data_IF_261408821613
#
_entry.id   IF_261408821613
#
_cell.length_a   1.000
_cell.length_b   1.000
_cell.length_c   1.000
_cell.angle_alpha   90.00
_cell.angle_beta   90.00
_cell.angle_gamma   90.00
#
_symmetry.space_group_name_H-M   'P 1'
#
loop_
_entity.id
_entity.type
_entity.pdbx_description
1 polymer ?
#
# COMPACT_ATOMS: atom_id res chain seq x y z
N UNK A 1 30.14 5.69 3.13
CA UNK A 1 29.30 6.09 2.84
C UNK A 1 27.64 5.46 3.51
N UNK A 2 26.70 6.08 3.97
CA UNK A 2 25.95 5.21 4.48
C UNK A 2 24.91 4.91 3.52
N UNK A 3 24.38 3.71 3.62
CA UNK A 3 23.48 3.57 2.62
C UNK A 3 21.77 3.83 3.12
N UNK A 4 21.59 4.95 2.07
CA UNK A 4 20.19 5.27 2.46
C UNK A 4 19.08 3.75 2.19
N UNK A 5 18.43 3.42 3.20
CA UNK A 5 17.22 2.56 3.08
C UNK A 5 16.40 3.03 2.78
N UNK A 6 15.48 2.48 1.91
CA UNK A 6 13.96 2.39 1.55
C UNK A 6 12.64 2.17 1.81
N UNK A 7 12.27 3.19 2.75
CA UNK A 7 10.76 3.04 3.76
C UNK A 7 9.47 3.16 2.56
N UNK A 8 8.28 3.06 3.50
CA UNK A 8 7.03 3.45 3.00
C UNK A 8 6.10 2.98 3.81
N UNK A 9 4.61 3.52 3.84
CA UNK A 9 4.38 2.95 4.84
C UNK A 9 2.43 3.30 3.79
N UNK A 10 2.23 1.84 3.87
CA UNK A 10 1.14 1.05 3.24
C UNK A 10 -0.36 1.00 4.23
N UNK A 11 -1.24 0.64 3.42
CA UNK A 11 -2.93 -0.08 4.03
C UNK A 11 -2.73 -1.18 3.41
N UNK A 12 -2.75 -2.50 3.86
CA UNK A 12 -2.14 -3.91 3.46
C UNK A 12 -3.90 -4.20 3.80
N UNK A 13 -4.47 -4.66 2.38
CA UNK A 13 -5.90 -5.39 3.07
C UNK A 13 -5.34 -7.23 3.50
N UNK A 14 -6.53 -7.57 4.90
CA UNK A 14 -6.29 -8.69 5.16
C UNK A 14 -7.30 -9.65 5.62
N UNK A 15 -7.40 -10.91 5.66
CA UNK A 15 -8.42 -11.43 6.02
C UNK A 15 -9.32 -11.84 3.97
N UNK A 16 -10.46 -11.86 3.87
CA UNK A 16 -11.00 -11.95 2.32
C UNK A 16 -10.45 -11.43 1.18
N UNK A 17 -10.58 -10.44 1.60
CA UNK A 17 -10.58 -9.55 0.18
C UNK A 17 -8.47 -9.47 0.06
N UNK A 18 -7.90 -9.34 0.79
CA UNK A 18 -6.23 -9.84 0.74
C UNK A 18 -6.19 -11.67 0.43
N UNK A 19 -6.54 -12.31 0.59
CA UNK A 19 -6.89 -13.76 0.13
C UNK A 19 -7.27 -13.36 -1.58
N UNK A 20 -7.98 -13.42 -1.62
CA UNK A 20 -8.62 -13.05 -2.96
C UNK A 20 -7.28 -12.15 -3.84
N UNK A 21 -7.05 -10.86 -3.46
CA UNK A 21 -5.85 -10.45 -4.25
C UNK A 21 -4.49 -11.02 -4.48
N UNK A 22 -4.51 -11.68 -3.53
CA UNK A 22 -3.18 -12.68 -3.36
C UNK A 22 -3.80 -14.11 -4.46
N UNK A 23 -4.56 -14.60 -4.36
CA UNK A 23 -5.12 -15.53 -5.53
C UNK A 23 -5.13 -15.07 -7.02
N UNK A 24 -5.39 -14.06 -7.16
CA UNK A 24 -5.82 -12.96 -8.19
C UNK A 24 -4.15 -12.91 -8.66
N UNK A 25 -3.01 -12.44 -8.17
CA UNK A 25 -1.73 -12.50 -8.14
C UNK A 25 -0.95 -13.81 -8.72
N UNK A 26 -1.31 -14.92 -8.02
CA UNK A 26 -0.55 -16.58 -8.35
C UNK A 26 -1.14 -16.25 -9.75
N UNK A 27 -2.73 -16.56 -10.09
CA UNK A 27 -3.22 -16.73 -11.13
C UNK A 27 -3.19 -15.77 -12.50
N UNK A 28 -2.92 -14.77 -12.00
CA UNK A 28 -2.32 -13.89 -13.15
C UNK A 28 -0.80 -13.73 -13.29
N UNK A 29 -0.46 -14.08 -13.00
CA UNK A 29 1.30 -14.58 -13.37
C UNK A 29 1.41 -16.36 -13.77
N UNK A 30 0.66 -17.07 -13.50
CA UNK A 30 0.41 -18.51 -14.67
C UNK A 30 -0.19 -17.96 -15.67
N UNK A 31 -1.15 -16.88 -15.95
CA UNK A 31 -1.82 -17.21 -17.18
C UNK A 31 -1.33 -15.81 -18.34
N UNK A 32 -0.72 -14.84 -17.39
CA UNK A 32 0.10 -13.93 -18.53
C UNK A 32 1.25 -13.40 -18.14
N UNK A 33 2.28 -14.32 -17.06
CA UNK A 33 3.13 -14.19 -17.22
C UNK A 33 3.02 -12.81 -15.79
N UNK A 34 4.09 -12.30 -15.67
CA UNK A 34 4.82 -11.29 -14.74
C UNK A 34 4.33 -9.96 -15.00
N UNK A 35 3.67 -9.75 -14.10
CA UNK A 35 3.83 -7.67 -14.25
C UNK A 35 4.16 -7.17 -13.04
N UNK A 36 4.41 -5.49 -12.94
CA UNK A 36 4.77 -4.61 -12.00
C UNK A 36 4.01 -5.49 -10.40
N UNK A 37 2.56 -5.48 -10.42
CA UNK A 37 1.84 -5.14 -9.34
C UNK A 37 2.54 -6.77 -8.57
N UNK A 38 3.14 -7.63 -8.97
CA UNK A 38 3.62 -8.95 -8.26
C UNK A 38 5.18 -9.03 -7.61
N UNK A 39 5.50 -7.75 -7.62
CA UNK A 39 6.64 -7.52 -6.85
C UNK A 39 6.16 -6.85 -5.30
N UNK A 40 4.95 -6.51 -5.06
CA UNK A 40 4.41 -6.32 -3.91
C UNK A 40 3.27 -6.75 -3.15
N UNK A 41 3.16 -7.32 -1.62
CA UNK A 41 2.35 -7.76 -1.31
C UNK A 41 0.84 -6.55 -2.17
N UNK A 42 -0.07 -7.12 -1.42
CA UNK A 42 -1.83 -6.72 -1.63
C UNK A 42 -1.45 -5.50 -0.69
N UNK A 43 -1.44 -4.14 -1.21
CA UNK A 43 -1.25 -2.97 -0.56
C UNK A 43 -1.70 -1.87 -1.05
N UNK A 44 -2.02 -0.26 -0.68
CA UNK A 44 -2.72 0.60 -1.00
C UNK A 44 -1.55 1.52 -0.24
N UNK A 45 -1.00 2.13 -1.33
CA UNK A 45 0.23 3.23 -0.78
C UNK A 45 0.12 4.42 0.04
N UNK A 46 0.24 4.76 1.06
CA UNK A 46 -0.20 5.80 1.33
C UNK A 46 0.93 7.41 1.38
N UNK A 47 2.00 7.04 1.66
CA UNK A 47 3.21 7.59 1.44
C UNK A 47 3.93 7.27 -0.01
N UNK A 48 4.71 7.85 -0.61
CA UNK A 48 5.73 7.91 -1.44
C UNK A 48 7.07 6.59 -0.55
N UNK A 49 8.01 6.40 -1.43
CA UNK A 49 9.42 5.92 -0.99
C UNK A 49 9.95 6.84 -0.37
N UNK A 50 10.59 6.86 0.82
CA UNK A 50 11.17 8.00 0.99
C UNK A 50 12.72 7.07 1.90
N UNK A 51 13.72 7.52 1.93
CA UNK A 51 15.06 7.51 2.13
C UNK A 51 14.96 7.73 3.49
N UNK A 52 15.87 7.16 4.32
CA UNK A 52 16.30 7.76 6.20
C UNK A 52 17.65 6.80 6.26
N UNK A 53 17.87 7.17 7.58
CA UNK A 53 19.17 6.40 8.25
C UNK A 53 18.46 5.22 9.34
N UNK A 54 18.88 3.76 8.66
CA UNK A 54 18.52 3.01 9.87
C UNK A 54 18.51 3.44 11.54
N UNK A 55 19.44 4.32 11.85
CA UNK A 55 19.75 4.26 13.31
C UNK A 55 18.90 5.07 13.37
N UNK A 56 17.64 6.16 12.56
CA UNK A 56 16.56 6.93 12.86
C UNK A 56 15.39 6.36 12.97
N UNK A 57 15.20 5.05 12.58
CA UNK A 57 13.69 4.05 12.45
C UNK A 57 13.12 4.27 13.17
N UNK A 58 13.43 4.21 14.68
CA UNK A 58 12.48 4.26 15.35
C UNK A 58 12.10 5.42 15.97
N UNK A 59 12.29 6.64 15.28
CA UNK A 59 11.70 7.69 15.70
C UNK A 59 10.76 8.17 14.99
N UNK A 60 10.67 7.28 13.54
CA UNK A 60 9.79 7.10 12.38
C UNK A 60 8.37 6.16 13.02
N UNK A 61 8.98 5.16 13.29
CA UNK A 61 7.67 4.06 13.95
C UNK A 61 7.25 4.71 15.33
N UNK A 62 8.06 5.46 15.74
CA UNK A 62 7.73 6.02 17.77
C UNK A 62 6.64 7.08 16.86
N UNK A 63 6.66 7.83 16.20
CA UNK A 63 6.43 9.20 15.58
C UNK A 63 4.75 8.45 14.70
N UNK A 64 4.85 7.56 14.31
CA UNK A 64 3.80 7.30 13.50
C UNK A 64 2.48 6.09 14.43
N UNK A 65 3.15 5.62 15.43
CA UNK A 65 2.35 4.73 16.89
C UNK A 65 1.59 5.99 17.34
N UNK A 66 2.54 7.10 17.31
CA UNK A 66 1.68 8.46 18.55
C UNK A 66 0.73 8.49 17.52
N UNK A 67 1.03 9.11 16.13
CA UNK A 67 -0.07 9.10 15.19
C UNK A 67 -0.99 8.50 15.27
N UNK A 68 -1.52 7.34 14.95
CA UNK A 68 -2.04 6.17 15.31
C UNK A 68 -3.21 6.46 16.51
N UNK A 69 -2.18 6.40 17.91
CA UNK A 69 -3.15 6.48 19.08
C UNK A 69 -4.00 7.49 19.17
N UNK A 70 -3.61 8.71 18.46
CA UNK A 70 -4.23 10.57 18.31
C UNK A 70 -5.04 10.09 17.24
N UNK A 71 -5.35 9.00 16.45
CA UNK A 71 -6.56 9.24 16.01
C UNK A 71 -7.59 8.60 16.19
N UNK A 72 -7.53 7.88 17.44
CA UNK A 72 -8.71 7.20 17.67
C UNK A 72 -10.51 7.71 17.48
N UNK A 73 -9.93 8.90 17.62
CA UNK A 73 -11.49 9.60 17.80
C UNK A 73 -11.81 10.20 16.55
N UNK A 74 -11.25 9.36 15.64
CA UNK A 74 -11.70 9.63 13.90
C UNK A 74 -11.46 8.48 13.03
N UNK A 75 -12.77 8.11 12.38
CA UNK A 75 -12.78 6.75 11.57
C UNK A 75 -11.71 6.67 10.64
N UNK A 76 -10.76 5.65 10.53
CA UNK A 76 -9.84 4.85 9.59
C UNK A 76 -10.34 4.14 8.84
N UNK A 77 -11.35 3.98 8.30
CA UNK A 77 -12.29 3.34 7.50
C UNK A 77 -11.47 2.94 6.16
N UNK A 78 -11.54 2.16 5.10
CA UNK A 78 -11.07 2.56 4.16
C UNK A 78 -11.95 1.86 3.40
N UNK A 79 -12.89 2.47 2.37
CA UNK A 79 -14.11 2.53 1.82
C UNK A 79 -13.57 2.31 0.49
N UNK A 80 -13.72 0.98 -0.35
CA UNK A 80 -13.92 0.48 -1.68
C UNK A 80 -14.61 1.73 -2.35
N UNK A 81 -14.22 2.16 -3.38
CA UNK A 81 -15.23 3.09 -4.06
C UNK A 81 -15.75 2.06 -5.64
N UNK A 82 -15.03 1.79 -6.56
CA UNK A 82 -15.09 0.57 -7.47
C UNK A 82 -13.81 0.01 -8.20
N UNK A 83 -13.91 -1.09 -8.69
CA UNK A 83 -12.96 -1.72 -9.25
C UNK A 83 -13.21 -1.15 -10.68
N UNK A 84 -11.71 -0.76 -11.31
CA UNK A 84 -11.33 -0.02 -12.27
C UNK A 84 -10.39 -1.08 -13.38
N UNK A 85 -10.60 -1.01 -14.43
CA UNK A 85 -10.14 -1.36 -16.10
C UNK A 85 -9.58 -0.85 -16.57
N UNK A 86 -8.56 0.12 -16.56
CA UNK A 86 -7.64 0.86 -17.38
C UNK A 86 -6.36 0.26 -18.39
N UNK A 87 -6.50 0.40 -19.62
CA UNK A 87 -5.62 0.00 -20.61
C UNK A 87 -4.32 -0.60 -20.01
N UNK A 88 -3.60 -0.13 -19.34
CA UNK A 88 -2.26 -0.48 -18.62
C UNK A 88 -2.57 -0.41 -16.81
N UNK A 89 -3.75 -0.60 -16.59
CA UNK A 89 -4.04 -0.26 -14.87
C UNK A 89 -4.77 -1.06 -14.22
N UNK A 90 -5.28 -1.81 -13.63
CA UNK A 90 -6.73 -2.83 -13.15
C UNK A 90 -6.31 -2.56 -11.38
N UNK A 91 -7.61 -2.52 -10.75
CA UNK A 91 -7.48 -2.06 -9.39
C UNK A 91 -8.70 -1.77 -8.79
N UNK A 92 -8.43 -1.23 -7.38
CA UNK A 92 -9.78 -0.90 -6.58
C UNK A 92 -9.10 0.27 -6.13
N UNK A 93 -10.45 0.80 -6.54
CA UNK A 93 -9.90 2.99 -6.06
C UNK A 93 -10.39 2.98 -4.71
N UNK A 94 -9.92 3.80 -3.51
CA UNK A 94 -10.35 3.91 -2.37
C UNK A 94 -10.79 5.22 -1.89
N UNK A 95 -11.04 5.29 -0.83
CA UNK A 95 -11.71 6.20 0.23
C UNK A 95 -11.34 6.61 1.40
N UNK A 96 -10.28 7.07 2.18
CA UNK A 96 -9.84 7.24 3.65
C UNK A 96 -9.74 8.29 4.24
N UNK A 97 -10.54 9.00 4.69
CA UNK A 97 -10.36 10.29 4.53
C UNK A 97 -9.52 10.59 6.00
N UNK A 98 -10.50 9.28 6.98
CA UNK A 98 -9.40 9.56 8.71
C UNK A 98 -8.11 9.21 8.34
N UNK A 99 -7.48 7.85 7.72
CA UNK A 99 -6.60 7.35 7.18
C UNK A 99 -5.51 8.88 6.49
N UNK A 100 -6.19 9.41 5.83
CA UNK A 100 -5.07 10.40 5.26
C UNK A 100 -5.32 11.29 5.74
N UNK A 101 -5.74 11.84 6.85
CA UNK A 101 -5.46 12.69 8.07
C UNK A 101 -3.79 12.33 8.80
N UNK A 102 -4.31 10.97 9.19
CA UNK A 102 -3.41 10.83 10.34
C UNK A 102 -2.39 10.50 9.70
N UNK A 103 -2.14 10.07 8.27
CA UNK A 103 -0.82 9.80 7.90
C UNK A 103 -0.40 11.17 7.19
N UNK A 104 -0.93 12.38 7.19
CA UNK A 104 -0.98 14.13 6.79
C UNK A 104 0.08 14.34 8.10
N UNK A 105 -0.72 13.96 9.17
CA UNK A 105 -0.41 14.60 10.52
C UNK A 105 1.13 13.57 11.06
N UNK A 106 0.96 12.64 11.02
CA UNK A 106 2.73 11.91 10.97
C UNK A 106 3.75 12.69 9.96
N UNK A 107 3.38 12.87 8.30
CA UNK A 107 4.57 13.40 7.51
C UNK A 107 5.15 14.85 7.77
N UNK A 108 3.47 15.48 8.39
CA UNK A 108 4.03 16.85 9.40
C UNK A 108 5.13 17.08 9.83
N UNK A 109 4.80 16.34 11.26
CA UNK A 109 6.03 16.21 12.50
C UNK A 109 7.25 15.61 11.74
N UNK A 110 7.16 14.58 10.89
CA UNK A 110 8.91 13.81 10.39
C UNK A 110 9.44 15.13 9.44
N UNK A 111 8.43 15.80 8.37
CA UNK A 111 8.91 17.02 7.37
C UNK A 111 9.42 18.38 8.42
N UNK A 112 9.27 18.22 9.70
CA UNK A 112 9.64 19.53 10.30
C UNK A 112 10.67 18.85 11.20
N UNK A 113 11.43 18.13 11.00
CA UNK A 113 12.46 17.60 11.82
C UNK A 113 13.63 17.44 10.57
N UNK A 114 15.30 17.59 10.27
CA UNK A 114 16.42 16.98 9.64
C UNK A 114 16.28 15.86 9.72
N UNK A 115 15.46 15.35 8.60
CA UNK A 115 15.21 13.91 7.92
C UNK A 115 16.21 14.28 6.20
N UNK A 116 16.10 13.31 5.85
CA UNK A 116 17.28 12.90 4.83
C UNK A 116 16.03 13.21 3.64
N UNK A 117 14.83 12.58 3.67
CA UNK A 117 14.18 12.94 2.65
C UNK A 117 12.57 13.33 3.39
N UNK A 118 11.81 14.45 2.34
CA UNK A 118 10.87 14.51 2.76
C UNK A 118 9.23 13.53 2.87
N UNK A 119 8.99 13.00 3.50
CA UNK A 119 7.70 12.08 3.13
C UNK A 119 6.77 12.73 2.62
N UNK A 120 6.70 12.53 0.99
CA UNK A 120 5.65 12.29 0.20
C UNK A 120 4.32 11.91 0.23
N UNK A 121 2.87 12.57 0.74
CA UNK A 121 1.67 12.11 0.64
C UNK A 121 0.76 11.09 -0.39
N UNK A 122 0.18 10.47 -0.80
CA UNK A 122 -0.69 9.66 -1.98
C UNK A 122 -2.01 10.67 -1.54
N UNK A 123 -2.14 11.03 -2.70
CA UNK A 123 -3.65 11.26 -3.21
C UNK A 123 -4.82 10.65 -2.93
N UNK A 124 -4.36 10.30 -4.80
CA UNK A 124 -4.94 8.85 -4.79
C UNK A 124 -4.77 7.40 -4.27
N UNK A 125 -5.91 6.95 -3.78
CA UNK A 125 -5.68 5.71 -2.86
C UNK A 125 -6.34 4.80 -3.81
N UNK A 126 -5.61 3.53 -3.86
CA UNK A 126 -5.80 2.47 -4.73
C UNK A 126 -5.45 1.31 -4.06
N UNK A 127 -5.40 -0.22 -4.80
CA UNK A 127 -4.97 -1.34 -4.68
C UNK A 127 -4.88 -1.34 -6.22
N UNK A 128 -3.44 -2.20 -6.62
CA UNK A 128 -3.25 -2.61 -7.81
C UNK A 128 -3.06 -4.40 -8.01
N UNK A 129 -3.93 -4.56 -8.94
CA UNK A 129 -3.92 -5.74 -9.19
C UNK A 129 -3.17 -6.04 -10.23
N UNK A 130 -3.25 -5.20 -11.38
CA UNK A 130 -1.98 -5.70 -12.12
C UNK A 130 -1.45 -4.28 -13.23
N UNK A 131 -0.68 -4.19 -13.53
CA UNK A 131 0.13 -2.59 -14.22
C UNK A 131 1.37 -3.04 -14.72
N UNK A 132 1.17 -1.89 -15.99
CA UNK A 132 2.85 -2.48 -16.65
C UNK A 132 2.89 -3.63 -17.53
N UNK A 133 1.28 -4.47 -17.71
CA UNK A 133 1.48 -5.35 -18.35
C UNK A 133 1.07 -5.31 -19.99
N UNK A 134 1.63 -6.43 -20.87
CA UNK A 134 1.36 -5.97 -21.98
C UNK A 134 -0.09 -6.23 -22.32
N UNK A 135 -0.24 -5.26 -23.70
CA UNK A 135 -1.91 -4.56 -23.92
C UNK A 135 -2.97 -5.70 -24.40
N UNK A 136 -2.06 -6.97 -25.06
CA UNK A 136 -2.94 -7.95 -25.09
C UNK A 136 -3.16 -8.98 -23.79
N UNK A 137 -3.27 -8.63 -23.26
CA UNK A 137 -3.37 -9.05 -21.83
C UNK A 137 -4.61 -8.62 -20.87
N UNK A 138 -5.06 -7.49 -20.93
CA UNK A 138 -5.94 -6.69 -20.59
C UNK A 138 -7.64 -7.41 -20.45
N UNK A 139 -7.57 -8.16 -21.52
CA UNK A 139 -9.11 -8.74 -21.51
C UNK A 139 -9.12 -10.09 -20.58
N UNK A 140 -7.89 -10.55 -20.25
CA UNK A 140 -7.61 -12.20 -19.57
C UNK A 140 -7.40 -11.68 -18.40
N UNK A 141 -6.65 -10.53 -17.83
CA UNK A 141 -6.76 -9.83 -16.37
C UNK A 141 -7.78 -9.67 -16.04
N UNK A 142 -8.31 -8.68 -16.77
CA UNK A 142 -10.01 -8.15 -16.35
C UNK A 142 -10.88 -9.25 -16.32
N UNK A 143 -10.96 -10.50 -17.07
CA UNK A 143 -11.84 -11.33 -16.49
C UNK A 143 -11.69 -11.90 -15.35
N UNK A 144 -10.28 -12.09 -15.17
CA UNK A 144 -9.98 -13.25 -14.46
C UNK A 144 -10.24 -12.62 -12.93
N UNK A 145 -9.79 -10.81 -12.81
CA UNK A 145 -10.07 -10.13 -12.02
C UNK A 145 -11.58 -10.20 -11.46
N UNK A 146 -12.36 -9.71 -12.06
CA UNK A 146 -13.93 -9.97 -12.22
C UNK A 146 -14.62 -11.10 -11.44
N UNK A 147 -13.88 -12.30 -11.81
CA UNK A 147 -13.88 -13.74 -11.37
C UNK A 147 -13.64 -13.85 -9.76
N UNK A 148 -12.95 -13.52 -9.87
CA UNK A 148 -11.66 -13.73 -8.06
C UNK A 148 -12.13 -12.80 -6.95
N UNK A 149 -12.13 -11.20 -7.83
CA UNK A 149 -12.34 -10.66 -6.65
C UNK A 149 -13.47 -9.71 -6.14
N UNK A 150 -13.64 -10.02 -5.32
CA UNK A 150 -15.62 -9.10 -4.55
C UNK A 150 -14.78 -8.04 -3.94
N UNK A 151 -15.69 -7.04 -4.32
CA UNK A 151 -14.89 -5.32 -3.52
C UNK A 151 -16.06 -5.44 -2.63
N UNK A 152 -17.08 -6.59 -2.32
CA UNK A 152 -17.99 -5.80 -0.92
C UNK A 152 -17.45 -7.10 -0.20
N UNK A 153 -16.44 -8.34 -0.41
CA UNK A 153 -15.66 -9.09 0.65
C UNK A 153 -15.56 -8.03 2.15
N UNK A 154 -16.10 -8.99 3.22
CA UNK A 154 -15.61 -8.02 4.35
C UNK A 154 -14.11 -7.89 4.42
N UNK A 155 -13.47 -6.79 4.70
CA UNK A 155 -12.45 -6.31 4.66
C UNK A 155 -11.33 -5.86 6.16
N UNK A 156 -10.82 -6.47 6.53
CA UNK A 156 -10.08 -5.58 7.33
C UNK A 156 -8.56 -5.19 6.98
N UNK A 157 -8.00 -4.32 7.39
CA UNK A 157 -6.70 -3.43 6.86
C UNK A 157 -5.92 -3.41 8.21
N UNK A 158 -4.75 -3.67 7.71
CA UNK A 158 -3.65 -2.98 8.42
C UNK A 158 -2.58 -2.00 8.15
N UNK A 159 -2.31 -0.38 9.00
CA UNK A 159 -1.56 0.23 8.74
C UNK A 159 0.23 -0.89 8.60
N UNK A 160 1.09 -0.72 7.86
CA UNK A 160 2.09 -1.09 7.52
C UNK A 160 3.39 -0.23 7.29
N UNK A 161 4.36 -0.03 8.35
CA UNK A 161 5.79 0.15 7.53
C UNK A 161 6.61 -0.18 7.48
N UNK A 162 7.12 -0.49 6.35
CA UNK A 162 7.88 -1.55 5.60
C UNK A 162 9.28 -1.05 5.06
N UNK A 163 10.60 -1.85 5.36
CA UNK A 163 11.19 -1.66 5.07
C UNK A 163 11.73 -2.06 3.70
N UNK A 164 12.23 -1.71 1.99
CA UNK A 164 12.31 -2.27 1.29
C UNK A 164 13.72 -2.21 0.86
N UNK A 165 14.56 -3.91 0.06
CA UNK A 165 15.87 -3.99 0.10
C UNK A 165 15.76 -4.04 -1.17
N UNK A 166 17.09 -3.95 -1.86
CA UNK A 166 17.28 -3.45 -3.13
C UNK A 166 17.32 -4.89 -4.25
N UNK A 167 17.16 -5.78 -3.40
CA UNK A 167 16.47 -7.06 -4.15
C UNK A 167 15.39 -7.30 -4.05
N UNK A 168 13.96 -6.39 -4.09
CA UNK A 168 13.40 -6.34 -3.96
C UNK A 168 12.34 -7.36 -3.20
N UNK A 169 12.92 -7.95 -1.73
CA UNK A 169 12.62 -8.25 -0.40
C UNK A 169 11.96 -7.02 0.14
N UNK A 170 11.05 -7.45 1.01
CA UNK A 170 10.18 -6.60 2.16
C UNK A 170 10.18 -7.44 3.80
N UNK A 171 10.75 -6.36 4.83
CA UNK A 171 10.11 -6.66 6.00
C UNK A 171 9.22 -5.42 6.58
N UNK A 172 8.49 -6.06 6.81
CA UNK A 172 7.35 -4.86 7.64
C UNK A 172 7.90 -5.09 9.29
N UNK A 173 8.45 -3.73 9.25
CA UNK A 173 8.78 -3.06 10.54
C UNK A 173 7.93 -2.74 12.04
N UNK A 174 6.43 -2.93 11.56
CA UNK A 174 5.32 -2.70 12.51
C UNK A 174 4.50 -2.48 11.75
N UNK A 175 3.31 -3.15 12.07
CA UNK A 175 1.85 -2.84 11.65
C UNK A 175 0.70 -2.39 13.03
N UNK A 176 -0.10 -1.89 12.32
CA UNK A 176 -1.50 -1.45 13.20
C UNK A 176 -2.72 -2.07 12.44
N UNK A 177 -3.72 -1.98 13.53
CA UNK A 177 -5.23 -2.83 13.00
C UNK A 177 -5.75 -1.47 12.82
N UNK A 178 -6.49 -1.02 11.19
CA UNK A 178 -7.44 -0.02 11.03
C UNK A 178 -8.55 -0.78 11.28
#
# INVERSE_FOLDING_TARGET
MMNAEQFIIYACPVGELGQQINLYFQKSKELCGENTAHHYMPHCSLTGFFNADQTTIHHYLNTLDKAYHQSQDISLDIKIVQMMFKPNWHGLELKASGLKHLIAHFAEIMNSQPIEEKIRLKEWLHVSFAYNFQPQHHDSLKKLAKKIIDPQASTQWELRFYHKYPDWTWTCLKSWLL
#
